data_IF_839914824512
#
_entry.id   IF_839914824512
#
_cell.length_a   1.000
_cell.length_b   1.000
_cell.length_c   1.000
_cell.angle_alpha   90.00
_cell.angle_beta   90.00
_cell.angle_gamma   90.00
#
_symmetry.space_group_name_H-M   'P 1'
#
loop_
_entity.id
_entity.type
_entity.pdbx_description
1 polymer ?
#
# COMPACT_ATOMS: atom_id res chain seq x y z
N UNK A 1 17.43 -12.19 8.06
CA UNK A 1 15.96 -12.82 8.77
C UNK A 1 14.96 -12.14 10.41
N UNK A 2 14.18 -12.01 10.37
CA UNK A 2 13.55 -11.33 11.60
C UNK A 2 12.19 -12.75 11.71
N UNK A 3 12.00 -13.42 12.67
CA UNK A 3 10.70 -14.22 12.74
C UNK A 3 10.26 -13.28 13.42
N UNK A 4 8.44 -13.70 13.28
CA UNK A 4 7.75 -12.09 13.73
C UNK A 4 6.54 -13.18 14.52
N UNK A 5 5.51 -12.55 15.34
CA UNK A 5 4.67 -12.84 16.43
C UNK A 5 3.97 -14.05 15.70
N UNK A 6 3.56 -14.30 14.40
CA UNK A 6 2.48 -15.01 13.69
C UNK A 6 3.79 -16.37 13.34
N UNK A 7 5.07 -16.45 13.52
CA UNK A 7 5.74 -17.64 12.84
C UNK A 7 6.23 -17.86 11.59
N UNK A 8 5.79 -16.26 11.15
CA UNK A 8 6.41 -15.91 9.13
C UNK A 8 7.67 -14.77 10.03
N UNK A 9 8.69 -14.97 8.67
CA UNK A 9 9.65 -14.31 8.54
C UNK A 9 9.85 -13.00 8.00
N UNK A 10 10.09 -11.65 8.49
CA UNK A 10 10.15 -10.53 7.45
C UNK A 10 11.62 -10.10 7.50
N UNK A 11 12.69 -9.06 6.71
CA UNK A 11 14.07 -8.61 6.53
C UNK A 11 13.62 -7.41 6.97
N UNK A 12 14.69 -7.02 7.58
CA UNK A 12 15.03 -5.79 8.06
C UNK A 12 15.11 -4.99 6.67
N UNK A 13 15.39 -3.29 6.11
CA UNK A 13 15.69 -2.78 5.11
C UNK A 13 16.73 -1.86 5.66
N UNK A 14 18.30 -2.25 5.94
CA UNK A 14 18.89 -1.18 6.35
C UNK A 14 18.63 0.50 5.83
N UNK A 15 18.55 1.25 4.98
CA UNK A 15 18.39 2.48 4.61
C UNK A 15 17.04 2.56 4.97
N UNK A 16 16.02 1.98 5.14
CA UNK A 16 14.75 2.95 5.62
C UNK A 16 14.72 2.63 7.16
N UNK A 17 15.47 1.51 7.62
CA UNK A 17 15.67 1.26 8.95
C UNK A 17 14.48 0.90 9.49
N UNK A 18 13.97 -0.07 8.83
CA UNK A 18 12.35 -0.62 9.03
C UNK A 18 12.16 -2.29 8.49
N UNK A 19 11.55 -3.05 8.98
CA UNK A 19 10.93 -4.08 8.86
C UNK A 19 10.35 -4.12 7.37
N UNK A 20 10.36 -5.07 6.66
CA UNK A 20 9.20 -4.92 5.20
C UNK A 20 7.82 -5.34 6.12
N UNK A 21 7.63 -6.12 6.86
CA UNK A 21 6.18 -6.22 7.31
C UNK A 21 6.79 -6.20 9.33
N UNK A 22 5.74 -6.00 9.74
CA UNK A 22 5.36 -5.70 11.35
C UNK A 22 5.81 -7.13 11.79
N UNK A 23 6.83 -7.01 12.59
CA UNK A 23 7.64 -7.64 13.36
C UNK A 23 6.12 -8.12 14.49
N UNK A 24 5.87 -7.27 15.41
CA UNK A 24 4.90 -7.48 16.62
C UNK A 24 3.50 -7.81 16.09
N UNK A 25 3.13 -7.94 14.37
CA UNK A 25 1.59 -8.45 14.49
C UNK A 25 1.88 -9.76 13.68
N UNK A 26 3.00 -9.95 13.37
CA UNK A 26 3.16 -11.21 11.99
C UNK A 26 3.27 -10.58 10.55
N UNK A 27 3.91 -11.68 9.90
CA UNK A 27 4.01 -11.06 8.15
C UNK A 27 3.32 -11.22 7.45
N UNK A 28 2.26 -12.49 7.82
CA UNK A 28 0.85 -13.08 7.14
C UNK A 28 -0.12 -12.37 7.84
N UNK A 29 -0.27 -12.31 9.27
CA UNK A 29 -1.22 -11.53 9.72
C UNK A 29 -1.63 -10.13 9.54
N UNK A 30 -0.12 -9.43 9.32
CA UNK A 30 -0.67 -8.15 8.32
C UNK A 30 -0.85 -7.94 6.99
N UNK A 31 -0.32 -8.80 6.33
CA UNK A 31 -1.41 -9.20 4.81
C UNK A 31 -2.87 -9.56 5.13
N UNK A 32 -2.97 -10.06 5.56
CA UNK A 32 -4.74 -10.69 6.09
C UNK A 32 -5.40 -9.22 6.54
N UNK A 33 -5.13 -8.80 7.90
CA UNK A 33 -5.59 -8.12 8.72
C UNK A 33 -5.45 -6.65 7.98
N UNK A 34 -4.37 -6.31 7.36
CA UNK A 34 -4.18 -5.02 6.90
C UNK A 34 -4.29 -4.07 5.84
N UNK A 35 -4.68 -5.31 5.04
CA UNK A 35 -4.52 -5.46 3.76
C UNK A 35 -5.99 -6.29 2.45
N UNK A 36 -5.82 -7.20 3.10
CA UNK A 36 -6.74 -8.23 2.48
C UNK A 36 -8.30 -8.04 2.99
N UNK A 37 -8.26 -8.29 3.92
CA UNK A 37 -10.27 -8.09 4.60
C UNK A 37 -10.44 -6.67 4.75
N UNK A 38 -9.52 -5.72 5.10
CA UNK A 38 -10.30 -3.79 4.78
C UNK A 38 -10.68 -4.00 3.71
N UNK A 39 -9.36 -4.26 2.79
CA UNK A 39 -10.17 -4.16 1.26
C UNK A 39 -11.54 -4.44 0.77
N UNK A 40 -11.70 -5.33 1.22
CA UNK A 40 -13.13 -6.01 1.02
C UNK A 40 -13.38 -6.84 -0.80
N UNK A 41 -12.33 -6.91 -1.30
CA UNK A 41 -11.77 -7.32 -2.13
C UNK A 41 -12.21 -9.02 -2.99
N UNK A 42 -12.51 -9.98 -1.55
CA UNK A 42 -13.18 -10.63 -1.49
C UNK A 42 -14.38 -10.91 -1.79
N UNK A 43 -15.14 -9.92 -1.13
CA UNK A 43 -16.41 -9.80 -1.53
C UNK A 43 -16.59 -9.59 -2.98
N UNK A 44 -16.06 -8.54 -3.68
CA UNK A 44 -15.89 -8.27 -5.00
C UNK A 44 -15.83 -9.70 -5.76
N UNK A 45 -14.94 -10.30 -5.82
CA UNK A 45 -14.44 -12.07 -6.40
C UNK A 45 -15.39 -12.54 -6.48
N UNK A 46 -16.69 -12.75 -5.27
CA UNK A 46 -17.65 -13.65 -6.19
C UNK A 46 -18.66 -12.77 -6.75
N UNK A 47 -18.55 -11.47 -7.43
CA UNK A 47 -19.22 -10.55 -8.47
C UNK A 47 -18.98 -10.47 -9.57
N UNK A 48 -17.74 -10.36 -9.78
CA UNK A 48 -16.69 -9.87 -10.78
C UNK A 48 -15.65 -11.09 -11.43
N UNK A 49 -15.83 -11.28 -12.61
CA UNK A 49 -15.00 -12.06 -13.74
C UNK A 49 -13.50 -11.68 -13.72
N UNK A 50 -13.23 -10.48 -13.39
CA UNK A 50 -11.59 -10.33 -12.80
C UNK A 50 -11.43 -9.00 -11.78
N UNK A 51 -10.44 -9.20 -11.02
CA UNK A 51 -9.98 -8.25 -10.16
C UNK A 51 -8.81 -8.03 -10.13
N UNK A 52 -8.16 -6.19 -10.11
CA UNK A 52 -7.11 -5.69 -10.50
C UNK A 52 -6.62 -5.38 -9.28
N UNK A 53 -5.06 -5.77 -9.17
CA UNK A 53 -4.18 -5.15 -8.15
C UNK A 53 -3.50 -4.05 -8.23
N UNK A 54 -3.36 -3.03 -7.87
CA UNK A 54 -2.33 -2.13 -7.89
C UNK A 54 -1.28 -2.30 -6.70
N UNK A 55 -0.33 -2.59 -6.76
CA UNK A 55 0.61 -2.76 -5.55
C UNK A 55 1.89 -2.17 -5.58
N UNK A 56 2.13 -0.98 -4.43
CA UNK A 56 3.13 0.29 -4.42
C UNK A 56 3.76 -0.50 -3.82
N UNK A 57 5.11 -0.96 -3.87
CA UNK A 57 6.19 -1.98 -2.94
C UNK A 57 6.18 -3.53 -3.10
N UNK A 58 6.59 -3.81 -3.99
CA UNK A 58 6.48 -5.44 -3.60
C UNK A 58 7.43 -5.93 -3.03
N UNK A 59 8.13 -5.44 -1.91
CA UNK A 59 9.03 -5.94 -1.41
C UNK A 59 8.75 -7.51 -1.21
N UNK A 60 8.42 -8.14 -0.49
CA UNK A 60 9.23 -9.63 -0.10
C UNK A 60 7.65 -10.57 -1.57
N UNK A 61 6.62 -9.48 -2.01
CA UNK A 61 5.70 -9.90 -2.61
C UNK A 61 4.52 -11.14 -1.58
N UNK A 62 4.78 -10.68 -0.24
CA UNK A 62 3.53 -11.25 0.42
C UNK A 62 2.10 -11.04 0.43
N UNK A 63 1.67 -9.46 0.60
CA UNK A 63 0.66 -9.04 0.22
C UNK A 63 -0.17 -9.76 -1.25
N UNK A 64 0.65 -9.22 -2.40
CA UNK A 64 0.28 -10.25 -3.76
C UNK A 64 -0.25 -11.62 -3.19
N UNK A 65 0.66 -12.02 -3.06
CA UNK A 65 0.40 -13.88 -2.65
C UNK A 65 -0.54 -13.81 -1.95
N UNK A 66 -0.91 -13.76 -0.77
CA UNK A 66 -1.67 -13.74 0.20
C UNK A 66 -2.96 -13.46 -1.03
N UNK A 67 -3.26 -12.18 -1.56
CA UNK A 67 -4.47 -11.99 -2.25
C UNK A 67 -4.63 -13.21 -2.78
N UNK A 68 -3.69 -13.34 -4.02
CA UNK A 68 -4.26 -14.11 -4.73
C UNK A 68 -4.75 -15.59 -4.56
N UNK A 69 -3.97 -16.22 -3.78
CA UNK A 69 -4.66 -17.82 -2.84
C UNK A 69 -5.65 -17.04 -2.62
N UNK A 70 -6.19 -16.33 -1.33
CA UNK A 70 -7.60 -15.83 -0.90
C UNK A 70 -8.84 -15.74 -2.52
N UNK A 71 -8.52 -15.37 -3.47
CA UNK A 71 -9.33 -14.82 -4.33
C UNK A 71 -9.02 -16.11 -5.44
N UNK A 72 -8.09 -17.03 -5.38
CA UNK A 72 -8.50 -18.20 -6.05
C UNK A 72 -9.50 -19.41 -5.53
N UNK A 73 -9.16 -19.05 -4.06
CA UNK A 73 -10.52 -20.26 -3.04
C UNK A 73 -11.50 -19.10 -3.04
N UNK A 74 -11.96 -18.36 -3.30
CA UNK A 74 -13.24 -17.63 -3.73
C UNK A 74 -14.06 -17.82 -4.69
N UNK A 75 -12.97 -17.76 -5.68
CA UNK A 75 -13.21 -18.43 -7.42
C UNK A 75 -12.40 -18.37 -8.39
N UNK A 76 -12.18 -19.88 -8.31
CA UNK A 76 -11.13 -20.83 -9.09
C UNK A 76 -10.82 -19.99 -10.95
N UNK A 77 -12.12 -19.42 -11.22
CA UNK A 77 -12.24 -19.38 -12.58
C UNK A 77 -11.54 -17.85 -12.81
N UNK A 78 -11.61 -16.39 -11.76
CA UNK A 78 -11.24 -15.46 -11.48
C UNK A 78 -10.05 -15.34 -12.25
N UNK A 79 -10.31 -13.87 -12.95
CA UNK A 79 -8.43 -13.22 -14.23
C UNK A 79 -8.47 -12.11 -12.78
N UNK A 80 -6.88 -12.72 -12.69
CA UNK A 80 -6.48 -11.68 -11.41
C UNK A 80 -5.26 -10.98 -12.32
N UNK A 81 -5.42 -9.64 -12.29
CA UNK A 81 -4.26 -8.35 -13.10
C UNK A 81 -3.76 -7.84 -11.76
N UNK A 82 -2.67 -7.94 -11.71
CA UNK A 82 -1.28 -7.54 -10.65
C UNK A 82 -0.61 -6.59 -11.44
N UNK A 83 -0.25 -5.18 -10.87
CA UNK A 83 0.55 -4.26 -11.24
C UNK A 83 1.41 -3.83 -10.24
N UNK A 84 2.74 -4.27 -10.05
CA UNK A 84 3.52 -4.01 -9.06
C UNK A 84 4.63 -3.38 -9.36
N UNK A 85 4.61 -2.01 -8.52
CA UNK A 85 6.65 -1.36 -8.33
C UNK A 85 7.11 -1.84 -7.55
N UNK A 86 8.52 -2.01 -7.51
CA UNK A 86 9.70 -1.89 -6.98
C UNK A 86 10.93 -1.44 -7.42
N UNK A 87 10.89 -0.29 -6.68
CA UNK A 87 12.69 0.08 -6.53
C UNK A 87 13.93 -0.61 -6.80
N UNK A 88 13.63 -1.41 -6.04
CA UNK A 88 15.09 -2.23 -5.38
C UNK A 88 14.74 -4.01 -5.11
N UNK A 89 14.90 -5.10 -5.95
CA UNK A 89 14.21 -6.36 -5.27
C UNK A 89 15.59 -7.07 -4.50
N UNK A 90 15.03 -7.45 -3.24
CA UNK A 90 16.21 -8.08 -2.04
C UNK A 90 16.55 -9.80 -3.60
N UNK A 91 17.61 -10.34 -2.89
CA UNK A 91 18.36 -11.40 -2.76
C UNK A 91 17.64 -12.53 -1.76
N UNK A 92 16.88 -13.41 -2.21
CA UNK A 92 16.51 -14.26 -1.80
C UNK A 92 15.45 -14.34 -0.69
N UNK A 93 13.95 -13.97 -0.87
CA UNK A 93 13.57 -13.51 0.30
C UNK A 93 12.66 -15.03 0.93
N UNK A 94 12.58 -14.50 2.44
CA UNK A 94 11.92 -15.54 2.94
C UNK A 94 10.60 -15.83 2.52
N UNK A 95 10.30 -17.28 2.36
CA UNK A 95 8.61 -17.47 1.91
C UNK A 95 8.08 -17.93 3.00
N UNK A 96 6.67 -17.11 2.53
CA UNK A 96 5.46 -17.51 3.79
C UNK A 96 4.94 -19.52 3.42
N UNK A 97 4.72 -19.45 4.61
CA UNK A 97 4.54 -20.89 4.67
C UNK A 97 3.44 -21.04 3.68
N UNK A 98 3.06 -22.53 3.72
CA UNK A 98 2.23 -23.23 2.65
C UNK A 98 0.60 -22.89 2.67
N UNK A 99 -0.38 -22.23 2.34
CA UNK A 99 -0.24 -22.56 0.46
C UNK A 99 0.15 -21.27 0.44
N UNK A 100 0.46 -20.00 0.84
CA UNK A 100 1.24 -18.74 0.87
C UNK A 100 2.08 -18.47 -0.59
N UNK A 101 3.18 -19.34 0.45
CA UNK A 101 4.55 -19.93 -0.40
C UNK A 101 4.67 -20.00 -1.99
N UNK A 102 3.29 -21.18 -2.21
CA UNK A 102 3.53 -21.37 -3.57
C UNK A 102 3.26 -20.04 -4.67
N UNK A 103 2.05 -19.13 -4.42
CA UNK A 103 1.87 -18.19 -5.24
C UNK A 103 3.26 -17.02 -5.00
N UNK A 104 4.07 -17.49 -4.00
CA UNK A 104 4.93 -16.09 -3.51
C UNK A 104 6.10 -16.90 -4.50
N UNK A 105 6.33 -18.11 -4.70
CA UNK A 105 7.38 -18.64 -5.62
C UNK A 105 6.99 -18.22 -7.34
N UNK A 106 5.85 -18.78 -7.77
CA UNK A 106 5.32 -18.31 -8.85
C UNK A 106 5.54 -17.00 -8.98
N UNK A 107 5.36 -15.65 -8.36
CA UNK A 107 5.83 -14.32 -8.21
C UNK A 107 7.40 -14.38 -8.68
N UNK A 108 7.91 -14.77 -8.00
CA UNK A 108 9.57 -14.66 -8.09
C UNK A 108 10.18 -15.57 -9.30
N UNK A 109 9.31 -16.75 -8.91
CA UNK A 109 10.21 -17.23 -10.28
C UNK A 109 10.07 -17.02 -11.57
N UNK A 110 9.11 -16.21 -11.92
CA UNK A 110 8.70 -15.36 -13.36
C UNK A 110 8.93 -13.71 -13.53
N UNK A 111 9.92 -13.06 -12.47
CA UNK A 111 9.85 -11.72 -12.83
C UNK A 111 10.71 -11.38 -14.08
N UNK A 112 10.03 -10.36 -14.70
CA UNK A 112 9.23 -9.46 -14.07
C UNK A 112 7.64 -9.33 -14.38
N UNK A 113 7.60 -10.58 -15.76
CA UNK A 113 6.03 -10.62 -16.07
C UNK A 113 5.66 -12.11 -16.07
N UNK A 114 4.53 -12.34 -16.15
CA UNK A 114 3.65 -13.74 -16.51
C UNK A 114 2.36 -13.67 -16.66
N UNK A 115 1.70 -14.72 -17.35
CA UNK A 115 0.55 -14.59 -17.45
C UNK A 115 0.46 -16.56 -17.37
N UNK A 116 -0.34 -16.93 -15.82
CA UNK A 116 -0.58 -18.36 -16.08
C UNK A 116 -1.52 -18.73 -15.23
N UNK A 117 -2.14 -19.83 -14.91
CA UNK A 117 -3.14 -19.94 -14.01
C UNK A 117 -4.44 -18.56 -13.82
N UNK A 118 -4.78 -18.23 -15.23
CA UNK A 118 -5.22 -17.01 -14.93
C UNK A 118 -4.93 -15.91 -14.12
N UNK A 119 -3.92 -15.71 -13.98
CA UNK A 119 -3.10 -14.55 -13.23
C UNK A 119 -1.67 -13.75 -14.06
N UNK A 120 -2.25 -12.47 -14.22
CA UNK A 120 -1.15 -11.69 -15.07
C UNK A 120 -0.62 -11.11 -14.29
N UNK A 121 0.72 -11.04 -14.12
CA UNK A 121 1.57 -10.45 -13.36
C UNK A 121 2.18 -9.19 -13.75
N UNK A 122 2.78 -8.07 -13.51
CA UNK A 122 3.91 -7.36 -14.14
C UNK A 122 4.45 -6.48 -12.88
N UNK A 123 5.49 -6.16 -12.56
CA UNK A 123 6.70 -6.09 -11.67
C UNK A 123 6.99 -4.99 -12.88
N UNK A 124 7.15 -3.41 -12.53
CA UNK A 124 7.93 -2.20 -12.79
C UNK A 124 8.74 -2.29 -11.97
N UNK A 125 9.95 -2.31 -12.12
CA UNK A 125 11.06 -2.15 -11.98
C UNK A 125 11.87 -0.82 -11.91
N UNK A 126 12.41 -0.35 -10.86
CA UNK A 126 13.02 1.59 -10.35
C UNK A 126 11.86 2.28 -9.65
N UNK A 127 12.21 3.83 -9.93
CA UNK A 127 11.51 4.52 -9.18
C UNK A 127 9.98 4.61 -9.52
N UNK A 128 9.29 4.18 -8.86
CA UNK A 128 7.83 3.92 -8.60
C UNK A 128 7.16 5.08 -9.24
N UNK A 129 7.89 6.63 -8.79
CA UNK A 129 7.55 7.60 -9.53
C UNK A 129 7.04 8.20 -10.85
N UNK A 130 8.51 7.48 -11.65
CA UNK A 130 8.68 7.95 -12.70
C UNK A 130 7.57 6.23 -13.48
N UNK A 131 8.04 5.48 -13.13
CA UNK A 131 7.21 4.54 -13.75
C UNK A 131 5.58 3.94 -13.59
N UNK A 132 5.10 4.82 -12.81
CA UNK A 132 3.47 5.09 -12.37
C UNK A 132 3.22 6.15 -13.74
N UNK A 133 4.19 6.75 -14.29
CA UNK A 133 4.36 7.51 -15.29
C UNK A 133 3.62 7.12 -16.49
N UNK A 134 3.99 6.24 -17.02
CA UNK A 134 4.56 5.67 -17.95
C UNK A 134 2.84 4.14 -18.31
N UNK A 135 2.36 4.13 -17.20
CA UNK A 135 0.91 3.34 -17.14
C UNK A 135 -0.06 4.19 -17.66
N UNK A 136 -0.54 4.48 -18.84
CA UNK A 136 -1.76 4.92 -19.34
C UNK A 136 -3.35 4.58 -18.46
N UNK A 137 -3.79 3.41 -18.23
CA UNK A 137 -5.08 2.62 -17.56
C UNK A 137 -4.51 1.76 -16.96
N UNK A 138 -5.05 1.54 -16.07
CA UNK A 138 -4.97 -0.37 -15.03
C UNK A 138 -6.36 -0.51 -14.11
N UNK A 139 -7.06 0.56 -13.81
CA UNK A 139 -8.28 0.57 -13.21
C UNK A 139 -8.55 -0.51 -12.08
N UNK A 140 -7.60 -0.16 -11.01
CA UNK A 140 -7.64 -1.32 -9.76
C UNK A 140 -8.94 -1.17 -9.17
N UNK A 141 -9.29 -2.27 -8.93
CA UNK A 141 -10.26 -2.51 -8.10
C UNK A 141 -9.73 -2.26 -6.08
N UNK A 142 -8.46 -2.82 -6.16
CA UNK A 142 -7.87 -2.57 -5.03
C UNK A 142 -6.31 -1.91 -5.19
N UNK A 143 -6.19 -0.83 -4.12
CA UNK A 143 -4.46 -0.56 -4.07
C UNK A 143 -3.86 -0.95 -3.27
N UNK A 144 -2.92 -1.77 -2.97
CA UNK A 144 -2.23 -1.73 -1.94
C UNK A 144 -0.98 -0.58 -1.70
N UNK A 145 -0.96 -0.09 -0.84
CA UNK A 145 0.25 0.80 -0.56
C UNK A 145 0.87 0.62 0.64
N UNK A 146 2.06 0.08 0.48
CA UNK A 146 2.66 -0.56 1.38
C UNK A 146 4.54 -0.40 1.00
N UNK A 147 4.70 1.01 1.06
CA UNK A 147 5.98 1.65 0.85
C UNK A 147 6.47 1.33 2.21
N UNK A 148 7.77 1.92 2.87
CA UNK A 148 8.69 1.93 4.02
C UNK A 148 7.48 3.10 4.39
N UNK A 149 7.44 3.33 5.83
CA UNK A 149 6.79 4.24 6.69
C UNK A 149 6.88 6.01 5.99
N UNK A 150 5.96 6.82 6.20
CA UNK A 150 5.89 8.43 5.42
C UNK A 150 7.21 8.95 5.89
N UNK A 151 8.20 8.80 6.62
CA UNK A 151 8.96 9.75 7.05
C UNK A 151 10.65 8.85 6.88
N UNK A 152 10.54 7.62 6.28
CA UNK A 152 11.20 7.18 5.90
C UNK A 152 11.43 6.96 4.00
N UNK A 153 10.38 6.77 3.53
CA UNK A 153 10.13 6.80 2.53
C UNK A 153 9.22 7.88 1.74
N UNK A 154 9.00 9.32 1.93
CA UNK A 154 8.31 10.12 1.78
C UNK A 154 7.54 10.32 0.67
N UNK A 155 9.02 9.73 -0.52
CA UNK A 155 8.12 10.01 -1.72
C UNK A 155 7.45 9.23 -2.63
N UNK A 156 7.14 8.09 -2.15
CA UNK A 156 5.95 7.59 -2.51
C UNK A 156 4.41 8.04 -1.50
N UNK A 157 4.27 8.80 -0.41
CA UNK A 157 2.88 9.34 0.23
C UNK A 157 2.36 10.57 -0.01
N UNK A 158 3.72 10.98 -1.19
CA UNK A 158 3.50 12.51 -1.61
C UNK A 158 1.85 13.20 -2.41
N UNK A 159 1.57 13.80 -2.11
CA UNK A 159 0.10 14.36 -2.65
C UNK A 159 0.36 14.04 -4.21
N UNK A 160 1.19 14.25 -4.93
CA UNK A 160 1.23 14.17 -6.53
C UNK A 160 1.58 12.39 -6.97
N UNK A 161 2.42 11.92 -5.98
CA UNK A 161 2.58 10.23 -6.33
C UNK A 161 0.72 9.74 -5.99
N UNK A 162 0.53 10.23 -5.13
CA UNK A 162 -0.95 9.68 -4.68
C UNK A 162 -2.24 10.10 -5.64
N UNK A 163 -1.40 11.36 -6.67
CA UNK A 163 -2.57 11.52 -7.75
C UNK A 163 -2.25 10.70 -8.86
N UNK A 164 -1.10 10.47 -8.94
CA UNK A 164 -0.54 9.06 -10.20
C UNK A 164 -1.73 7.92 -9.60
N UNK A 165 -1.39 7.42 -8.68
CA UNK A 165 -1.66 6.71 -8.02
C UNK A 165 -3.92 6.54 -8.23
N UNK A 166 -4.18 7.76 -7.77
CA UNK A 166 -5.71 7.93 -8.35
C UNK A 166 -5.90 7.53 -9.61
N UNK A 167 -5.32 8.08 -10.06
CA UNK A 167 -5.56 8.32 -12.31
C UNK A 167 -5.44 6.87 -12.45
N UNK A 168 -5.03 5.70 -11.68
CA UNK A 168 -5.13 4.36 -12.41
C UNK A 168 -6.34 3.08 -11.32
N UNK A 169 -7.21 3.85 -10.78
CA UNK A 169 -7.77 3.28 -10.06
C UNK A 169 -9.03 3.58 -10.45
N UNK A 170 -10.19 2.24 -10.16
CA UNK A 170 -11.37 2.53 -10.46
C UNK A 170 -12.51 2.89 -9.86
N UNK A 171 -13.37 3.64 -9.78
CA UNK A 171 -13.87 4.96 -9.30
C UNK A 171 -14.32 4.03 -8.39
N UNK A 172 -14.86 2.91 -8.23
CA UNK A 172 -15.32 2.15 -7.01
C UNK A 172 -13.69 1.46 -6.29
N UNK A 173 -12.88 1.49 -6.98
CA UNK A 173 -11.35 1.17 -6.45
C UNK A 173 -11.29 1.70 -5.13
N UNK A 174 -10.66 0.88 -4.15
CA UNK A 174 -10.12 1.03 -2.69
C UNK A 174 -8.65 1.15 -2.87
N UNK A 175 -7.99 2.53 -2.01
CA UNK A 175 -6.97 2.23 -1.54
C UNK A 175 -6.53 1.87 0.12
N UNK A 176 -5.73 0.68 0.26
CA UNK A 176 -5.52 0.58 1.49
C UNK A 176 -4.28 0.39 2.02
N UNK A 177 -3.88 0.71 3.46
CA UNK A 177 -2.30 0.47 4.02
C UNK A 177 -2.29 0.51 5.03
N UNK A 178 -1.75 0.17 6.08
CA UNK A 178 -1.31 -0.17 7.47
C UNK A 178 -1.44 1.45 7.65
N UNK A 179 -0.75 2.46 7.21
CA UNK A 179 -0.44 4.05 7.71
C UNK A 179 -1.48 4.71 8.23
N UNK A 180 -1.43 5.22 9.26
CA UNK A 180 -2.31 5.93 9.79
C UNK A 180 -1.69 7.42 9.91
N UNK A 181 -1.21 8.14 9.48
CA UNK A 181 -0.34 9.06 9.16
C UNK A 181 -1.25 10.36 8.64
N UNK A 182 -1.60 10.96 9.23
CA UNK A 182 -2.09 12.21 9.24
C UNK A 182 -1.74 12.98 7.32
N UNK A 183 -0.43 13.52 7.49
CA UNK A 183 -0.24 13.85 6.09
C UNK A 183 -0.81 13.03 4.91
N UNK A 184 -0.69 11.88 5.01
CA UNK A 184 -1.51 10.43 4.14
C UNK A 184 -2.69 11.35 3.92
N UNK A 185 -3.16 10.66 4.99
CA UNK A 185 -4.78 11.19 5.13
C UNK A 185 -5.30 12.62 4.68
N UNK A 186 -4.81 13.22 4.78
CA UNK A 186 -4.69 14.75 4.39
C UNK A 186 -4.84 14.94 2.63
N UNK A 187 -3.86 14.25 2.36
CA UNK A 187 -3.29 13.98 0.79
C UNK A 187 -4.48 13.17 0.42
N UNK A 188 -5.10 11.89 0.88
CA UNK A 188 -6.36 11.91 0.02
C UNK A 188 -7.08 11.87 0.04
N UNK A 189 -7.60 12.57 1.48
CA UNK A 189 -8.68 14.04 1.53
C UNK A 189 -8.79 14.94 0.44
N UNK A 190 -7.45 15.56 0.17
CA UNK A 190 -7.75 16.58 -0.59
C UNK A 190 -8.10 16.13 -2.20
N UNK A 191 -7.21 15.30 -1.92
CA UNK A 191 -7.89 14.28 -3.81
C UNK A 191 -9.19 13.84 -3.55
N UNK A 192 -9.79 14.12 -2.58
CA UNK A 192 -11.57 13.87 -2.46
C UNK A 192 -11.80 12.04 -2.26
N UNK A 193 -10.46 11.55 -1.68
CA UNK A 193 -11.12 10.17 -1.40
C UNK A 193 -11.84 10.47 0.26
N UNK A 194 -12.88 9.65 -0.08
CA UNK A 194 -13.57 9.31 1.56
C UNK A 194 -12.54 8.56 2.40
N UNK A 195 -12.62 8.87 3.67
CA UNK A 195 -11.65 7.82 4.29
C UNK A 195 -11.98 7.20 6.07
N UNK A 196 -11.68 5.83 5.85
CA UNK A 196 -11.99 5.27 7.10
C UNK A 196 -10.91 4.53 7.64
N UNK A 197 -11.01 4.26 9.06
CA UNK A 197 -9.73 3.85 10.01
C UNK A 197 -9.94 2.16 9.73
N UNK A 198 -8.74 1.38 9.56
CA UNK A 198 -9.35 -0.26 9.54
C UNK A 198 -8.90 -0.57 11.17
N UNK A 199 -9.25 -1.79 11.14
CA UNK A 199 -9.07 -2.30 12.03
C UNK A 199 -7.45 -2.21 12.60
N UNK A 200 -7.10 -2.18 14.35
CA UNK A 200 -6.05 -2.24 15.17
C UNK A 200 -5.57 -3.46 15.08
N UNK A 201 -4.71 -4.59 14.02
CA UNK A 201 -4.12 -5.74 14.64
C UNK A 201 -2.56 -5.43 15.35
N UNK A 202 -2.29 -6.10 16.11
CA UNK A 202 -0.82 -6.04 16.57
C UNK A 202 -0.39 -4.19 16.76
N UNK A 203 -0.79 -3.55 16.97
CA UNK A 203 -0.50 -1.81 17.45
C UNK A 203 -1.60 -1.19 17.63
N UNK A 204 -1.56 -0.15 18.88
CA UNK A 204 -2.62 0.99 18.96
C UNK A 204 -3.25 1.24 18.03
N UNK A 205 -2.86 1.79 16.91
CA UNK A 205 -3.80 2.40 16.10
C UNK A 205 -3.81 1.22 14.46
N UNK A 206 -5.16 1.91 13.79
CA UNK A 206 -5.62 0.98 12.45
C UNK A 206 -4.78 1.69 11.24
N UNK A 207 -5.25 1.43 10.12
CA UNK A 207 -4.19 2.24 8.68
C UNK A 207 -5.19 2.60 8.67
N UNK A 208 -4.94 2.93 7.10
CA UNK A 208 -6.36 3.14 6.08
C UNK A 208 -6.80 2.71 5.16
N UNK A 209 -8.01 3.33 5.17
CA UNK A 209 -8.66 2.43 3.98
C UNK A 209 -9.57 3.90 3.51
N UNK A 210 -9.39 4.47 1.79
CA UNK A 210 -9.86 5.22 1.27
C UNK A 210 -10.54 5.30 0.03
N UNK A 211 -11.69 5.25 -0.39
CA UNK A 211 -11.85 5.37 -1.88
C UNK A 211 -13.46 6.51 -2.38
N UNK A 212 -13.17 6.90 -3.45
CA UNK A 212 -14.13 7.82 -3.96
C UNK A 212 -15.81 7.32 -3.79
N UNK A 213 -16.14 6.24 -3.27
CA UNK A 213 -17.08 5.64 -3.51
C UNK A 213 -17.72 5.06 -2.41
N UNK A 214 -16.67 4.74 -1.36
CA UNK A 214 -17.05 4.46 -0.03
C UNK A 214 -17.60 5.85 1.27
N UNK A 215 -18.33 5.49 2.42
CA UNK A 215 -18.69 6.04 3.25
C UNK A 215 -17.19 6.73 3.98
N UNK A 216 -17.06 7.75 4.08
CA UNK A 216 -16.23 8.23 5.32
C UNK A 216 -17.12 7.74 6.58
N UNK A 217 -15.24 6.96 7.60
CA UNK A 217 -16.10 6.43 8.67
C UNK A 217 -14.93 7.18 9.82
N UNK A 218 -14.32 8.11 9.39
CA UNK A 218 -13.17 8.51 11.29
C UNK A 218 -14.15 8.63 12.05
N UNK A 219 -13.22 8.26 13.18
CA UNK A 219 -14.33 8.93 14.84
C UNK A 219 -14.08 10.81 14.70
N UNK A 220 -14.97 11.02 15.62
CA UNK A 220 -15.06 12.42 16.00
C UNK A 220 -13.44 13.35 15.87
N UNK A 221 -12.50 12.40 16.82
CA UNK A 221 -11.42 12.68 17.37
C UNK A 221 -10.37 12.23 16.07
N UNK A 222 -10.24 11.97 14.87
CA UNK A 222 -9.29 11.71 14.26
C UNK A 222 -10.21 12.68 12.80
N UNK A 223 -11.20 13.15 12.75
CA UNK A 223 -12.02 14.06 11.74
C UNK A 223 -11.14 15.26 12.64
N UNK A 224 -11.46 15.44 13.89
CA UNK A 224 -10.33 16.58 14.10
C UNK A 224 -9.04 16.69 14.25
N UNK A 225 -8.33 15.94 14.27
CA UNK A 225 -6.63 15.72 13.84
C UNK A 225 -6.28 15.64 12.22
N UNK A 226 -7.17 15.34 11.42
CA UNK A 226 -7.40 15.97 10.50
C UNK A 226 -7.65 17.16 9.61
N UNK A 227 -8.35 17.73 10.44
CA UNK A 227 -8.90 19.24 10.29
C UNK A 227 -7.28 20.17 11.05
N UNK A 228 -7.49 20.00 12.21
CA UNK A 228 -6.41 20.63 13.10
C UNK A 228 -5.20 20.48 13.31
N UNK A 229 -4.58 19.27 13.15
CA UNK A 229 -3.43 19.22 13.50
C UNK A 229 -2.08 19.86 12.77
N UNK A 230 -1.24 20.71 12.83
CA UNK A 230 0.07 20.80 12.44
C UNK A 230 0.51 20.17 11.85
N UNK A 231 0.34 18.17 12.13
CA UNK A 231 0.83 17.59 11.19
C UNK A 231 -0.04 16.76 10.23
N UNK A 232 -1.08 17.82 9.96
CA UNK A 232 -2.19 17.23 8.48
C UNK A 232 -2.14 18.34 7.79
N UNK A 233 -0.51 18.46 7.15
CA UNK A 233 -0.30 18.94 5.68
C UNK A 233 0.42 18.05 4.79
N UNK A 234 -0.07 17.79 3.74
CA UNK A 234 0.64 16.67 2.81
C UNK A 234 2.44 17.04 2.53
N UNK A 235 2.65 15.89 2.57
CA UNK A 235 4.23 15.50 1.60
C UNK A 235 3.70 15.95 0.65
N UNK A 236 4.98 16.85 -0.21
CA UNK A 236 5.24 17.30 -1.48
C UNK A 236 5.99 17.51 -2.59
N UNK A 237 6.07 16.48 -3.75
CA UNK A 237 7.11 16.31 -4.71
C UNK A 237 5.83 16.61 -5.37
N UNK A 238 6.71 17.93 -6.63
CA UNK A 238 6.34 18.49 -7.60
C UNK A 238 6.57 18.08 -8.67
N UNK A 239 7.90 17.98 -8.89
CA UNK A 239 8.27 17.12 -10.15
C UNK A 239 8.16 15.83 -10.51
N UNK A 240 7.91 14.87 -9.19
CA UNK A 240 7.89 13.63 -9.22
C UNK A 240 9.69 13.22 -8.90
N UNK A 241 10.47 13.86 -8.92
CA UNK A 241 11.89 13.49 -8.66
C UNK A 241 12.75 13.98 -7.60
N UNK A 242 11.88 15.07 -7.00
CA UNK A 242 12.63 15.59 -5.38
C UNK A 242 13.75 14.61 -5.03
N UNK A 243 14.40 15.01 -4.19
CA UNK A 243 15.17 13.98 -3.03
C UNK A 243 13.86 13.80 -1.86
N UNK A 244 14.32 12.91 -1.47
CA UNK A 244 13.60 12.51 -0.40
C UNK A 244 13.60 13.19 0.94
N UNK A 245 15.01 13.55 1.12
CA UNK A 245 15.67 14.99 2.03
C UNK A 245 14.95 15.91 2.45
N UNK A 246 14.38 16.62 0.76
CA UNK A 246 13.95 17.95 0.38
C UNK A 246 12.29 17.79 0.44
N UNK A 247 11.74 16.77 0.46
CA UNK A 247 10.26 16.25 0.71
C UNK A 247 10.20 16.04 1.89
N UNK A 248 10.87 15.92 2.81
CA UNK A 248 10.96 16.05 4.40
C UNK A 248 11.28 17.25 4.84
N UNK A 249 12.30 18.01 4.17
CA UNK A 249 12.35 19.43 4.66
C UNK A 249 11.42 20.26 4.45
N UNK A 250 10.73 20.67 3.53
CA UNK A 250 9.38 20.97 2.96
C UNK A 250 8.17 20.82 4.21
N UNK A 251 7.86 19.49 4.05
CA UNK A 251 7.08 18.70 4.89
C UNK A 251 7.22 19.27 6.85
N UNK A 252 8.58 19.60 7.42
CA UNK A 252 9.04 19.55 8.48
C UNK A 252 8.70 21.35 8.65
N UNK A 253 9.17 21.91 7.80
CA UNK A 253 9.02 23.67 7.57
C UNK A 253 7.56 23.96 7.73
N UNK A 254 6.78 23.48 7.09
CA UNK A 254 5.58 23.62 7.07
C UNK A 254 4.88 22.93 8.57
N UNK A 255 4.91 21.99 8.60
CA UNK A 255 4.49 21.73 10.19
C UNK A 255 4.89 22.92 11.24
N UNK A 256 6.22 23.10 11.16
CA UNK A 256 6.95 24.35 12.67
C UNK A 256 6.25 25.07 12.33
N UNK A 257 5.74 25.86 11.05
CA UNK A 257 4.90 26.99 10.91
C UNK A 257 3.83 27.07 11.79
N UNK A 258 3.20 25.77 11.66
CA UNK A 258 1.74 25.58 12.05
C UNK A 258 1.45 25.13 13.39
N UNK A 259 2.51 25.28 14.10
CA UNK A 259 2.89 25.04 15.65
C UNK A 259 2.75 26.35 16.08
N UNK A 260 3.76 27.36 15.00
CA UNK A 260 3.69 28.58 16.04
C UNK A 260 2.58 29.12 16.30
N UNK A 261 2.47 29.68 17.62
CA UNK A 261 1.27 30.64 17.87
C UNK A 261 0.97 31.78 17.26
N UNK A 262 -0.39 32.04 16.78
CA UNK A 262 -0.63 33.27 16.23
C UNK A 262 -0.35 34.52 17.08
#
# INVERSE_FOLDING_TARGET
>A
MILTADGTFTVFHPLYGEPYHSVTAGALTECLEKFLYPSGILQRAKEKREIRILDIGFGLGYNVAVAIKHLRDENRHLQIYVLSFEKELMENPPLLPEPYGYYQRLLWENLPAFEKEGISFKLLLGDARKKITEVSSFEAHVVFHDAFSPLKNPELWTLQFLLQVKRLMDIEGVWISYTSSLAVRKSLWLLGFNLQTTASVGRRRGGTKAGLSIPTLLSPQEMHKLLHSPFSVPLEDHTLEDDPSLILTRYNLRVEHLKAPL
#
